data_IF_893271976015
#
_entry.id   IF_893271976015
#
_cell.length_a   1.000
_cell.length_b   1.000
_cell.length_c   1.000
_cell.angle_alpha   90.00
_cell.angle_beta   90.00
_cell.angle_gamma   90.00
#
_symmetry.space_group_name_H-M   'P 1'
#
loop_
_entity.id
_entity.type
_entity.pdbx_description
1 polymer ?
#
# COMPACT_ATOMS: atom_id res chain seq x y z
N UNK A 1 -32.23 -14.55 50.60
CA UNK A 1 -32.14 -15.36 49.22
C UNK A 1 -31.69 -14.70 48.31
N UNK A 2 -31.06 -15.74 47.76
CA UNK A 2 -30.15 -15.42 46.67
C UNK A 2 -31.46 -14.88 45.03
N UNK A 3 -30.10 -14.26 44.45
CA UNK A 3 -30.47 -13.71 43.02
C UNK A 3 -29.40 -13.20 42.73
N UNK A 4 -28.62 -14.23 42.29
CA UNK A 4 -27.51 -13.45 41.28
C UNK A 4 -28.06 -13.05 39.93
N UNK A 5 -27.68 -11.63 39.52
CA UNK A 5 -27.97 -11.15 38.61
C UNK A 5 -26.93 -10.87 37.90
N UNK A 6 -26.59 -11.46 36.47
CA UNK A 6 -25.50 -11.96 35.90
C UNK A 6 -25.24 -10.62 34.63
N UNK A 7 -23.86 -10.41 34.78
CA UNK A 7 -23.26 -9.76 33.70
C UNK A 7 -23.52 -10.02 32.65
N UNK A 8 -23.92 -8.62 31.40
CA UNK A 8 -24.32 -8.76 30.12
C UNK A 8 -23.04 -7.98 29.87
N UNK A 9 -22.06 -8.21 29.44
CA UNK A 9 -21.34 -6.86 28.78
C UNK A 9 -22.13 -7.09 27.47
N UNK A 10 -21.93 -5.40 26.90
CA UNK A 10 -22.48 -5.46 25.10
C UNK A 10 -21.14 -4.59 24.88
N UNK A 11 -19.57 -5.33 24.54
CA UNK A 11 -19.08 -4.40 23.79
C UNK A 11 -19.62 -4.69 22.01
N UNK A 12 -20.10 -3.67 21.84
CA UNK A 12 -20.11 -3.75 19.91
C UNK A 12 -18.99 -2.92 19.40
N UNK A 13 -18.21 -4.47 19.01
CA UNK A 13 -17.16 -3.36 18.17
C UNK A 13 -17.58 -3.39 16.87
N UNK A 14 -16.79 -1.94 16.16
CA UNK A 14 -16.03 -1.82 14.99
C UNK A 14 -15.82 -2.86 14.13
N UNK A 15 -16.53 -2.27 12.92
CA UNK A 15 -15.52 -2.17 11.72
C UNK A 15 -16.36 -2.42 11.02
N UNK A 16 -16.83 -1.07 9.93
CA UNK A 16 -17.10 -0.50 8.66
C UNK A 16 -15.83 0.52 8.25
N UNK A 17 -15.46 0.26 7.48
CA UNK A 17 -14.42 0.44 6.57
C UNK A 17 -13.34 -0.37 5.93
N UNK A 18 -14.19 -1.39 5.00
CA UNK A 18 -13.38 -1.93 4.32
C UNK A 18 -13.97 -1.88 2.95
N UNK A 19 -13.94 -0.52 2.02
CA UNK A 19 -14.83 -0.50 0.95
C UNK A 19 -13.64 -0.05 -0.12
N UNK A 20 -12.07 -0.82 -0.03
CA UNK A 20 -11.24 -0.79 -0.92
C UNK A 20 -12.14 -1.23 -2.32
N UNK A 21 -12.45 -0.48 -3.29
CA UNK A 21 -12.76 -0.68 -4.53
C UNK A 21 -11.53 -1.55 -5.08
N UNK A 22 -11.64 -2.90 -5.75
CA UNK A 22 -10.67 -3.99 -6.01
C UNK A 22 -11.08 -3.64 -7.70
N UNK A 23 -10.47 -2.33 -8.29
CA UNK A 23 -10.22 -2.36 -9.47
C UNK A 23 -8.76 -2.62 -9.81
N UNK A 24 -8.45 -3.64 -10.70
CA UNK A 24 -7.29 -4.24 -10.92
C UNK A 24 -5.95 -2.80 -11.15
N UNK A 25 -5.19 -2.91 -10.30
CA UNK A 25 -3.56 -2.29 -10.24
C UNK A 25 -3.73 -1.51 -12.06
N UNK A 26 -3.83 -2.62 -12.40
CA UNK A 26 -3.55 -2.30 -14.24
C UNK A 26 -4.90 -1.14 -14.70
N UNK A 27 -5.60 -0.99 -13.84
CA UNK A 27 -6.74 0.25 -13.97
C UNK A 27 -6.60 1.33 -13.14
N UNK A 28 -5.55 1.74 -12.31
CA UNK A 28 -5.38 2.19 -11.39
C UNK A 28 -3.89 3.26 -11.98
N UNK A 29 -3.17 2.59 -12.49
CA UNK A 29 -1.80 2.71 -12.65
C UNK A 29 -1.45 2.09 -14.29
N UNK A 30 -1.04 3.29 -14.55
CA UNK A 30 -0.71 3.69 -16.34
C UNK A 30 0.95 3.02 -16.02
N UNK A 31 1.46 2.00 -17.14
CA UNK A 31 3.01 1.45 -17.51
C UNK A 31 3.36 3.27 -17.13
N UNK A 32 4.58 2.91 -16.98
CA UNK A 32 5.99 4.16 -17.43
C UNK A 32 5.67 5.61 -16.81
N UNK A 33 4.17 5.44 -15.75
CA UNK A 33 4.04 6.63 -14.86
C UNK A 33 4.60 6.71 -13.66
N UNK A 34 5.55 7.42 -12.80
CA UNK A 34 5.94 7.73 -11.47
C UNK A 34 4.36 8.29 -10.53
N UNK A 35 4.39 7.37 -9.56
CA UNK A 35 3.19 7.72 -8.56
C UNK A 35 4.18 7.12 -6.94
N UNK A 36 3.84 8.57 -6.60
CA UNK A 36 4.58 8.42 -5.55
C UNK A 36 3.97 8.25 -3.78
N UNK A 37 4.73 7.62 -2.90
CA UNK A 37 4.08 7.31 -1.57
C UNK A 37 4.74 7.71 -0.45
N UNK A 38 4.35 7.80 0.47
CA UNK A 38 4.83 7.67 2.00
C UNK A 38 5.25 6.47 2.51
N UNK A 39 4.77 5.50 2.28
CA UNK A 39 5.58 4.06 2.75
C UNK A 39 5.59 3.39 1.30
N UNK A 40 6.24 2.06 2.16
CA UNK A 40 6.26 0.64 0.85
C UNK A 40 6.25 -0.54 1.73
N UNK A 41 5.64 -1.57 1.97
CA UNK A 41 5.27 -2.84 2.38
C UNK A 41 5.47 -3.83 1.54
N UNK A 42 6.75 -4.60 0.90
CA UNK A 42 6.54 -5.56 0.34
C UNK A 42 5.82 -6.88 0.99
N UNK A 43 6.17 -7.05 2.27
CA UNK A 43 5.61 -8.04 2.78
C UNK A 43 3.64 -8.23 2.99
N UNK A 44 3.56 -6.84 2.67
CA UNK A 44 1.53 -6.95 2.75
C UNK A 44 0.85 -7.37 1.66
N UNK A 45 0.13 -8.34 1.85
CA UNK A 45 -0.30 -9.43 1.30
C UNK A 45 -2.35 -9.28 1.29
N UNK A 46 -3.12 -8.79 0.27
CA UNK A 46 -2.30 -8.57 -0.95
C UNK A 46 -2.14 -7.57 -0.75
N UNK A 47 -0.63 -7.44 -1.71
CA UNK A 47 -0.03 -5.50 -1.80
C UNK A 47 -1.10 -4.66 -2.07
N UNK A 48 -1.17 -3.52 -1.60
CA UNK A 48 -1.78 -2.20 -2.12
C UNK A 48 -0.91 -1.04 -1.86
N UNK A 49 -0.51 -0.69 -2.92
CA UNK A 49 0.96 0.71 -2.86
C UNK A 49 -0.65 1.56 -1.95
N UNK A 50 -2.04 1.75 -1.77
CA UNK A 50 -2.49 3.10 -1.33
C UNK A 50 -2.82 3.85 -2.63
N UNK A 51 -3.31 5.55 -2.31
CA UNK A 51 -3.39 6.29 -2.82
C UNK A 51 -2.01 6.78 -3.18
N UNK A 52 -2.08 7.03 -4.15
CA UNK A 52 -1.29 8.22 -5.49
C UNK A 52 -0.98 9.14 -4.36
N UNK A 53 -0.10 9.89 -4.46
CA UNK A 53 0.10 11.50 -4.15
C UNK A 53 0.77 12.86 -4.54
N UNK A 54 0.74 13.76 -4.67
CA UNK A 54 1.61 14.93 -5.17
C UNK A 54 2.59 14.74 -4.67
N UNK A 55 4.11 14.50 -5.46
CA UNK A 55 5.32 15.19 -5.05
C UNK A 55 5.62 16.01 -3.59
N UNK A 56 4.68 17.33 -3.92
CA UNK A 56 5.20 18.23 -2.94
C UNK A 56 3.97 17.53 -1.68
N UNK A 57 3.09 16.64 -1.47
CA UNK A 57 2.81 16.22 -0.01
C UNK A 57 3.64 15.08 0.48
N UNK A 58 4.48 14.08 -0.52
CA UNK A 58 5.41 13.15 0.00
C UNK A 58 6.86 13.68 0.16
N UNK A 59 7.18 14.72 -0.12
CA UNK A 59 8.31 15.72 0.07
C UNK A 59 8.86 16.04 1.56
N UNK A 60 7.39 16.38 2.02
CA UNK A 60 7.51 17.14 3.27
C UNK A 60 8.32 16.13 3.96
N UNK A 61 7.80 15.02 4.13
CA UNK A 61 8.32 14.08 5.24
C UNK A 61 10.12 13.63 4.96
N UNK A 62 10.88 14.23 3.92
CA UNK A 62 12.22 14.01 3.42
C UNK A 62 12.35 12.31 3.21
N UNK A 63 11.03 11.31 3.27
CA UNK A 63 11.15 9.95 3.34
C UNK A 63 10.10 9.04 2.10
N UNK A 64 10.24 8.76 0.99
CA UNK A 64 9.38 8.57 0.23
C UNK A 64 9.76 7.40 -1.05
N UNK A 65 8.86 7.00 -1.26
CA UNK A 65 8.63 6.04 -2.50
C UNK A 65 8.00 6.38 -4.34
N UNK A 66 8.77 6.32 -4.84
CA UNK A 66 8.59 6.29 -6.43
C UNK A 66 8.03 5.34 -6.73
N UNK A 67 7.21 4.51 -7.23
CA UNK A 67 6.84 3.40 -7.84
C UNK A 67 6.39 3.43 -9.31
N UNK A 68 7.17 3.03 -10.38
CA UNK A 68 6.70 2.75 -11.78
C UNK A 68 6.45 1.22 -12.14
N UNK A 69 5.58 1.16 -13.04
CA UNK A 69 5.15 -0.11 -13.63
C UNK A 69 5.36 -0.25 -14.86
N UNK A 70 6.31 -1.66 -15.21
CA UNK A 70 6.34 -2.21 -16.14
C UNK A 70 5.10 -1.98 -17.56
N UNK A 71 5.43 -2.55 -18.54
CA UNK A 71 5.11 -2.33 -19.46
C UNK A 71 3.96 -3.24 -19.63
N UNK A 72 4.28 -4.60 -19.00
CA UNK A 72 3.21 -5.54 -18.87
C UNK A 72 2.78 -5.20 -17.55
N UNK A 73 2.44 -4.25 -16.61
CA UNK A 73 1.91 -4.17 -15.35
C UNK A 73 2.18 -5.11 -14.31
N UNK A 74 2.97 -6.03 -14.76
CA UNK A 74 3.25 -7.25 -13.51
C UNK A 74 5.18 -7.21 -12.82
N UNK A 75 5.57 -6.02 -13.43
CA UNK A 75 6.68 -5.88 -12.57
C UNK A 75 6.46 -4.47 -12.08
N UNK A 76 7.18 -3.45 -11.13
CA UNK A 76 7.41 -2.56 -10.88
C UNK A 76 8.88 -2.25 -10.27
N UNK A 77 9.30 -1.00 -10.89
CA UNK A 77 10.12 -0.73 -9.74
C UNK A 77 9.91 0.47 -8.55
N UNK A 78 11.01 0.25 -7.10
CA UNK A 78 10.51 0.46 -6.33
C UNK A 78 11.60 1.80 -6.28
N UNK A 79 11.96 2.97 -6.37
CA UNK A 79 12.71 3.64 -6.19
C UNK A 79 12.21 4.48 -4.14
N UNK A 80 13.35 4.18 -3.49
CA UNK A 80 13.37 4.75 -1.85
C UNK A 80 13.87 6.46 -2.21
N UNK A 81 13.54 7.61 -2.06
CA UNK A 81 14.72 8.82 -2.19
C UNK A 81 14.36 9.40 -0.43
N UNK A 82 15.47 9.36 0.34
CA UNK A 82 15.81 10.62 1.53
C UNK A 82 16.21 11.79 0.85
N UNK A 83 15.71 12.85 1.82
CA UNK A 83 15.97 14.35 1.35
C UNK A 83 16.31 14.52 -0.14
N UNK A 84 15.53 14.16 -1.22
CA UNK A 84 15.59 13.80 -2.35
C UNK A 84 16.33 13.49 -3.44
N UNK A 85 17.10 12.71 -2.35
CA UNK A 85 18.51 11.80 -3.10
C UNK A 85 17.70 10.41 -2.93
N UNK A 86 17.63 10.28 -4.35
CA UNK A 86 17.77 8.19 -4.27
C UNK A 86 18.47 7.41 -3.58
N UNK A 87 18.19 7.00 -2.70
CA UNK A 87 18.82 5.85 -1.85
C UNK A 87 19.17 4.53 -1.92
N UNK A 88 17.75 4.31 -2.73
CA UNK A 88 17.52 2.75 -3.22
C UNK A 88 16.54 2.59 -4.31
N UNK A 89 16.95 1.52 -5.26
CA UNK A 89 16.08 0.86 -6.24
C UNK A 89 15.83 -0.38 -6.08
N UNK A 90 14.89 -0.78 -6.23
CA UNK A 90 14.61 -2.04 -5.97
C UNK A 90 13.60 -2.45 -7.38
N UNK A 91 13.61 -3.98 -8.04
CA UNK A 91 12.45 -4.54 -8.48
C UNK A 91 11.58 -5.50 -7.92
N UNK A 92 10.43 -5.53 -8.04
CA UNK A 92 9.52 -6.47 -7.60
C UNK A 92 9.27 -7.04 -8.76
N UNK A 93 8.47 -8.52 -9.34
CA UNK A 93 7.70 -8.81 -9.66
C UNK A 93 6.00 -9.15 -9.10
N UNK A 94 5.11 -8.89 -9.23
CA UNK A 94 3.72 -8.96 -8.84
C UNK A 94 3.23 -9.73 -9.66
N UNK A 95 2.57 -11.17 -8.25
CA UNK A 95 2.35 -12.41 -8.73
C UNK A 95 0.57 -12.16 -8.90
N UNK A 96 -0.09 -13.34 -9.44
CA UNK A 96 -1.93 -13.00 -9.56
C UNK A 96 -2.30 -13.14 -8.40
N UNK A 97 -1.85 -13.27 -7.07
CA UNK A 97 -2.63 -13.17 -5.78
C UNK A 97 -1.94 -11.78 -5.28
N UNK A 98 -1.34 -10.75 -5.85
CA UNK A 98 -0.97 -9.45 -5.46
C UNK A 98 0.01 -9.88 -4.74
N UNK A 99 0.83 -10.30 -4.45
CA UNK A 99 1.81 -10.66 -3.60
C UNK A 99 3.47 -10.14 -4.68
N UNK A 100 4.33 -9.45 -3.70
CA UNK A 100 5.63 -8.75 -4.40
C UNK A 100 6.92 -9.78 -3.96
N UNK A 101 7.42 -10.03 -5.00
CA UNK A 101 8.67 -11.03 -5.21
C UNK A 101 9.81 -10.18 -5.64
N UNK A 102 11.05 -9.90 -4.83
CA UNK A 102 12.13 -9.52 -5.20
C UNK A 102 12.96 -9.96 -6.33
N UNK A 103 13.18 -9.17 -7.61
CA UNK A 103 14.39 -9.72 -8.25
C UNK A 103 15.59 -9.51 -7.96
#
# INVERSE_FOLDING_TARGET
MRQHIRVTAAIVAILYWVGASAAPLEERFHPGVSYYFENFDPAMKPWDPGQDLNIEEVFKNYDYYEIIFDQSGREIVVNRYLQNRKVRSDRFLIRPDLSLEAR
#
